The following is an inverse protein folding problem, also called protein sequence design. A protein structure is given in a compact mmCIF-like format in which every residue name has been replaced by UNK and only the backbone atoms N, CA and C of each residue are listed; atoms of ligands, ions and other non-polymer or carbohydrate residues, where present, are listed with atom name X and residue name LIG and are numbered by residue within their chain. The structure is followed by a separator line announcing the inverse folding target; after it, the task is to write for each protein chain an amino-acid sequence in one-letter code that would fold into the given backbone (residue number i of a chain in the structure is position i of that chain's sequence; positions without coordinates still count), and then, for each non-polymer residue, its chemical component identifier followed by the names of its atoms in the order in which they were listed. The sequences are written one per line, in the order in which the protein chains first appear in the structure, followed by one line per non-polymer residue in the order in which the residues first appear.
data_IF_571751947565
#
_entry.id   IF_571751947565
#
_cell.length_a   1.000
_cell.length_b   1.000
_cell.length_c   1.000
_cell.angle_alpha   90.00
_cell.angle_beta   90.00
_cell.angle_gamma   90.00
#
_symmetry.space_group_name_H-M   'P 1'
#
loop_
_entity.id
_entity.type
_entity.pdbx_description
1 polymer ?
#
# COMPACT_ATOMS: atom_id res chain seq x y z
N UNK A 1 5.37 -8.85 -13.75
CA UNK A 1 4.64 -8.79 -12.51
C UNK A 1 4.98 -7.26 -11.99
N UNK A 2 4.04 -6.89 -11.60
CA UNK A 2 3.93 -5.87 -10.62
C UNK A 2 4.54 -5.92 -9.19
N UNK A 3 5.97 -4.70 -9.16
CA UNK A 3 6.81 -4.88 -7.81
C UNK A 3 6.34 -3.95 -6.73
N UNK A 4 5.88 -4.89 -5.44
CA UNK A 4 5.33 -3.59 -4.75
C UNK A 4 7.03 -2.75 -4.33
N UNK A 5 6.44 -1.08 -3.83
CA UNK A 5 7.54 -0.29 -3.98
C UNK A 5 7.66 -0.28 -2.61
N UNK A 6 6.77 -1.06 -1.37
CA UNK A 6 7.93 -1.02 0.05
C UNK A 6 7.21 -2.16 0.86
N UNK A 7 8.03 -3.12 0.97
CA UNK A 7 7.65 -4.27 2.25
C UNK A 7 8.16 -3.39 3.47
N UNK A 8 7.22 -3.61 4.59
CA UNK A 8 7.01 -4.00 6.21
C UNK A 8 8.24 -4.93 6.90
N UNK A 9 8.45 -4.33 7.42
CA UNK A 9 9.58 -4.64 8.56
C UNK A 9 9.33 -6.33 8.82
N UNK A 10 7.95 -7.02 8.85
CA UNK A 10 7.39 -8.15 8.90
C UNK A 10 7.90 -8.95 7.45
N UNK A 11 7.55 -8.20 6.44
CA UNK A 11 7.40 -8.91 5.12
C UNK A 11 9.04 -9.16 5.06
N UNK A 12 10.00 -8.22 5.54
CA UNK A 12 11.03 -8.27 4.74
C UNK A 12 12.04 -9.05 5.76
N UNK A 13 11.99 -9.53 6.75
CA UNK A 13 12.05 -10.57 7.74
C UNK A 13 12.03 -12.00 6.88
N UNK A 14 10.40 -12.21 6.67
CA UNK A 14 9.80 -13.40 6.38
C UNK A 14 10.46 -13.76 4.84
N UNK A 15 10.59 -13.05 3.93
CA UNK A 15 11.47 -13.15 2.59
C UNK A 15 13.02 -12.54 2.94
N UNK A 16 13.98 -12.46 3.70
CA UNK A 16 15.05 -12.81 4.33
C UNK A 16 15.36 -14.52 4.65
N UNK A 17 14.11 -14.88 5.55
CA UNK A 17 14.27 -16.23 5.81
C UNK A 17 13.87 -17.30 5.03
N UNK A 18 13.02 -16.73 3.59
CA UNK A 18 12.74 -17.80 2.66
C UNK A 18 14.19 -17.60 1.98
N UNK A 19 14.81 -16.82 1.49
CA UNK A 19 15.84 -16.85 0.83
C UNK A 19 16.91 -17.47 1.98
N UNK A 20 17.13 -17.21 3.20
CA UNK A 20 17.66 -18.46 3.71
C UNK A 20 17.50 -19.73 3.74
N UNK A 21 16.15 -20.12 3.54
CA UNK A 21 16.23 -21.11 3.40
C UNK A 21 16.24 -21.96 2.55
N UNK A 22 16.53 -21.07 1.04
CA UNK A 22 16.59 -21.42 -0.68
C UNK A 22 18.04 -21.72 -0.93
N UNK A 23 18.64 -20.61 0.00
CA UNK A 23 19.94 -21.07 0.44
C UNK A 23 20.60 -22.35 1.09
N UNK A 24 20.07 -22.95 1.93
CA UNK A 24 20.40 -24.14 2.86
C UNK A 24 19.63 -25.15 2.44
N UNK A 25 19.71 -25.22 0.90
CA UNK A 25 19.08 -26.41 0.55
C UNK A 25 17.94 -26.89 0.77
N UNK A 26 16.65 -26.15 1.05
CA UNK A 26 14.94 -25.99 1.06
C UNK A 26 14.74 -26.16 -0.69
N UNK A 27 13.64 -26.91 -0.72
CA UNK A 27 12.84 -26.85 -1.92
C UNK A 27 12.64 -24.98 -2.52
N UNK A 28 13.18 -24.82 -3.71
CA UNK A 28 13.12 -23.76 -4.39
C UNK A 28 11.97 -23.09 -4.77
N UNK A 29 11.02 -24.17 -5.75
CA UNK A 29 10.13 -24.03 -6.15
C UNK A 29 8.86 -23.66 -4.94
N UNK A 30 8.53 -24.63 -3.90
CA UNK A 30 7.92 -23.95 -3.03
C UNK A 30 8.22 -22.79 -2.38
N UNK A 31 9.64 -22.00 -2.39
CA UNK A 31 9.95 -20.97 -1.46
C UNK A 31 9.81 -19.69 -2.72
N UNK A 32 9.86 -20.09 -3.98
CA UNK A 32 9.47 -19.13 -4.79
C UNK A 32 8.00 -19.02 -5.00
N UNK A 33 6.78 -19.68 -5.14
CA UNK A 33 5.83 -19.42 -4.76
C UNK A 33 5.29 -18.56 -3.35
N UNK A 34 6.02 -18.68 -2.69
CA UNK A 34 5.62 -18.10 -1.39
C UNK A 34 6.10 -16.70 -1.28
N UNK A 35 7.38 -16.47 -2.01
CA UNK A 35 8.26 -15.30 -1.93
C UNK A 35 7.16 -14.66 -3.49
N UNK A 36 6.60 -15.31 -4.22
CA UNK A 36 5.69 -14.76 -5.17
C UNK A 36 4.31 -14.18 -4.50
N UNK A 37 3.63 -14.62 -3.44
CA UNK A 37 3.07 -14.59 -2.91
C UNK A 37 2.68 -13.34 -1.46
N UNK A 38 3.99 -13.33 -1.18
CA UNK A 38 4.05 -12.36 -0.10
C UNK A 38 4.34 -10.57 -1.36
N UNK A 39 4.53 -10.55 -2.26
CA UNK A 39 4.95 -9.90 -3.49
C UNK A 39 3.23 -9.10 -3.89
N UNK A 40 2.58 -10.69 -3.90
CA UNK A 40 1.21 -10.32 -4.15
C UNK A 40 -0.01 -9.37 -3.03
N UNK A 41 0.67 -10.12 -2.00
CA UNK A 41 -0.13 -9.03 -0.74
C UNK A 41 0.82 -7.51 -0.85
N UNK A 42 1.73 -7.54 -1.06
CA UNK A 42 1.96 -6.16 -0.73
C UNK A 42 1.95 -5.54 -1.72
N UNK A 43 1.59 -5.67 -3.11
CA UNK A 43 0.95 -5.03 -4.30
C UNK A 43 -0.43 -4.50 -3.93
N UNK A 44 -1.65 -5.60 -3.43
CA UNK A 44 -2.65 -5.48 -2.84
C UNK A 44 -2.68 -4.44 -2.36
N UNK A 45 -2.11 -4.92 -1.11
CA UNK A 45 -1.71 -3.63 -0.27
C UNK A 45 -1.59 -2.05 -0.06
N UNK A 46 -0.82 -1.72 -1.00
CA UNK A 46 -0.07 -0.47 -2.02
C UNK A 46 -1.50 0.10 -2.75
N UNK A 47 -2.17 -0.80 -3.35
CA UNK A 47 -3.08 -0.03 -4.13
C UNK A 47 -4.32 0.21 -3.80
N UNK A 48 -4.56 -0.60 -2.58
CA UNK A 48 -5.53 -0.19 -1.49
C UNK A 48 -5.11 1.19 -0.75
N UNK A 49 -3.72 1.33 -0.63
CA UNK A 49 -3.56 1.85 0.05
C UNK A 49 -3.95 3.66 -0.51
N UNK A 50 -3.18 3.72 -1.63
CA UNK A 50 -2.92 4.61 -2.66
C UNK A 50 -4.47 4.70 -3.04
N UNK A 51 -5.79 4.25 -3.00
CA UNK A 51 -7.08 4.04 -3.50
C UNK A 51 -7.35 5.18 -2.27
N UNK A 52 -7.35 4.55 -0.79
CA UNK A 52 -8.05 5.08 0.11
C UNK A 52 -6.92 6.63 0.40
N UNK A 53 -5.88 6.95 -0.28
CA UNK A 53 -5.02 8.53 -0.18
C UNK A 53 -5.81 9.25 -1.34
N UNK A 54 -6.22 8.74 -1.82
CA UNK A 54 -6.40 9.22 -3.36
C UNK A 54 -8.09 9.60 -2.59
N UNK A 55 -9.12 9.11 -2.20
CA UNK A 55 -10.09 9.02 -1.70
C UNK A 55 -9.81 10.24 -0.51
N UNK A 56 -9.46 10.30 0.58
CA UNK A 56 -9.00 10.90 1.73
C UNK A 56 -8.82 12.60 1.50
N UNK A 57 -8.13 12.76 -0.05
CA UNK A 57 -7.45 13.65 -0.71
C UNK A 57 -8.72 14.61 -1.07
N UNK A 58 -9.42 13.86 -2.20
CA UNK A 58 -10.81 14.09 -2.43
C UNK A 58 -11.78 14.56 -1.78
N UNK A 59 -12.11 14.02 -0.29
CA UNK A 59 -13.07 14.47 0.75
C UNK A 59 -12.49 15.59 1.38
N UNK A 60 -11.26 15.80 1.27
CA UNK A 60 -10.33 17.10 1.68
C UNK A 60 -10.70 18.16 1.16
N UNK A 61 -10.39 18.07 -0.74
CA UNK A 61 -10.52 19.00 -0.82
C UNK A 61 -11.84 19.29 -0.98
N UNK A 62 -13.22 18.55 -1.12
CA UNK A 62 -14.73 18.84 -0.95
C UNK A 62 -14.81 19.63 0.43
N UNK A 63 -14.41 19.54 1.72
CA UNK A 63 -14.95 19.95 3.21
C UNK A 63 -14.25 21.32 2.34
N UNK A 64 -13.00 21.56 2.00
CA UNK A 64 -12.52 23.13 1.90
C UNK A 64 -13.07 23.82 1.37
N UNK A 65 -13.62 23.16 0.07
CA UNK A 65 -14.07 23.89 -1.01
C UNK A 65 -15.68 24.43 -0.27
N UNK A 66 -16.57 23.56 0.65
CA UNK A 66 -17.57 24.16 0.93
C UNK A 66 -17.80 25.01 2.36
N UNK A 67 -16.30 24.62 2.82
CA UNK A 67 -16.36 26.17 4.04
C UNK A 67 -15.82 27.40 3.24
N UNK A 68 -15.06 27.01 1.94
CA UNK A 68 -14.71 28.38 1.48
C UNK A 68 -16.16 29.18 1.21
N UNK A 69 -17.15 28.25 0.31
CA UNK A 69 -18.37 28.62 -0.34
C UNK A 69 -18.94 29.06 0.95
N UNK A 70 -19.53 28.53 2.27
CA UNK A 70 -20.28 29.12 3.10
C UNK A 70 -19.12 30.50 4.08
N UNK A 71 -18.03 30.71 3.52
CA UNK A 71 -17.59 31.97 4.32
C UNK A 71 -17.85 33.32 3.62
N UNK A 72 -17.79 32.47 2.22
CA UNK A 72 -17.90 33.40 0.80
C UNK A 72 -19.69 33.96 1.14
N UNK A 73 -20.32 32.83 1.29
CA UNK A 73 -21.74 33.29 1.61
C UNK A 73 -22.33 34.34 2.92
N UNK A 74 -21.56 33.95 3.70
CA UNK A 74 -21.38 35.08 5.13
C UNK A 74 -20.65 36.45 5.12
N UNK A 75 -19.89 36.29 3.72
CA UNK A 75 -19.42 38.05 3.78
C UNK A 75 -19.91 38.62 3.04
N UNK A 76 -21.14 38.67 2.22
CA UNK A 76 -22.22 39.09 1.78
C UNK A 76 -23.37 39.18 2.46
N UNK A 77 -23.96 38.68 3.34
CA UNK A 77 -24.57 39.14 4.32
C UNK A 77 -24.92 40.17 5.34
#
# INVERSE_FOLDING_TARGET
MAEPRYYTTAEKAKLAWLVGRAAAGGDRAKIGAKIDEIQAEAVAREEAEDAAREKAKQDAREAKAKAQAERRANRWF
#
